data_IF_707072928028
#
_entry.id   IF_707072928028
#
_cell.length_a   1.000
_cell.length_b   1.000
_cell.length_c   1.000
_cell.angle_alpha   90.00
_cell.angle_beta   90.00
_cell.angle_gamma   90.00
#
_symmetry.space_group_name_H-M   'P 1'
#
loop_
_entity.id
_entity.type
_entity.pdbx_description
1 polymer ?
#
# COMPACT_ATOMS: atom_id res chain seq x y z
N UNK A 1 4.84 -23.15 17.91
CA UNK A 1 4.99 -22.16 19.23
C UNK A 1 4.94 -20.65 18.68
N UNK A 2 3.74 -20.47 19.74
CA UNK A 2 3.24 -18.89 19.35
C UNK A 2 3.55 -17.89 19.98
N UNK A 3 4.90 -17.49 19.67
CA UNK A 3 5.51 -15.76 20.35
C UNK A 3 4.74 -14.80 20.08
N UNK A 4 3.58 -14.68 21.07
CA UNK A 4 2.90 -13.14 20.99
C UNK A 4 4.21 -12.12 20.76
N UNK A 5 4.50 -11.46 19.86
CA UNK A 5 5.89 -9.96 19.77
C UNK A 5 5.15 -9.71 21.50
N UNK A 6 5.61 -8.90 22.24
CA UNK A 6 5.66 -8.09 23.12
C UNK A 6 4.88 -6.90 23.00
N UNK A 7 3.36 -6.64 23.28
CA UNK A 7 2.72 -5.29 22.90
C UNK A 7 3.35 -4.14 22.78
N UNK A 8 4.70 -3.75 23.43
CA UNK A 8 5.78 -2.67 23.43
C UNK A 8 6.84 -2.86 22.31
N UNK A 9 6.83 -3.67 21.43
CA UNK A 9 7.64 -3.62 20.55
C UNK A 9 6.88 -2.96 19.33
N UNK A 10 5.52 -3.35 18.94
CA UNK A 10 4.32 -2.76 18.46
C UNK A 10 4.03 -1.41 18.50
N UNK A 11 3.79 -0.93 19.81
CA UNK A 11 3.74 0.02 20.30
C UNK A 11 4.34 1.05 19.65
N UNK A 12 6.31 0.89 19.89
CA UNK A 12 7.42 1.36 20.37
C UNK A 12 7.35 1.93 18.38
N UNK A 13 7.20 1.05 17.32
CA UNK A 13 7.10 1.12 15.91
C UNK A 13 6.27 1.93 15.81
N UNK A 14 4.49 1.71 16.22
CA UNK A 14 3.88 2.91 15.94
C UNK A 14 4.16 4.12 16.15
N UNK A 15 4.34 4.28 17.45
CA UNK A 15 5.25 6.10 18.07
C UNK A 15 6.29 6.56 16.76
N UNK A 16 7.10 5.38 16.67
CA UNK A 16 8.35 5.72 15.49
C UNK A 16 7.57 6.53 14.06
N UNK A 17 6.71 5.88 13.40
CA UNK A 17 5.90 6.25 12.35
C UNK A 17 5.17 7.61 12.57
N UNK A 18 4.43 7.59 13.74
CA UNK A 18 4.22 8.93 13.93
C UNK A 18 4.89 10.39 14.38
N UNK A 19 5.77 10.24 14.30
CA UNK A 19 6.82 10.76 14.90
C UNK A 19 8.05 11.01 13.19
N UNK A 20 7.47 10.37 12.10
CA UNK A 20 8.17 10.66 10.99
C UNK A 20 6.93 10.56 10.61
N UNK A 21 5.70 11.68 10.69
CA UNK A 21 4.75 12.20 9.83
C UNK A 21 3.80 11.01 9.66
N UNK A 22 3.87 9.52 9.66
CA UNK A 22 2.61 9.08 9.19
C UNK A 22 1.43 9.26 10.29
N UNK A 23 0.10 8.81 9.31
CA UNK A 23 -1.00 8.79 10.08
C UNK A 23 -1.89 7.84 9.51
N UNK A 24 -2.78 6.83 10.70
CA UNK A 24 -3.66 6.59 10.32
C UNK A 24 -4.80 6.94 9.16
N UNK A 25 -5.64 6.37 8.43
CA UNK A 25 -6.92 6.76 7.91
C UNK A 25 -7.91 5.28 7.83
N UNK A 26 -8.60 5.69 8.90
CA UNK A 26 -9.82 5.21 8.80
C UNK A 26 -10.36 5.23 6.86
N UNK A 27 -10.32 3.81 6.60
CA UNK A 27 -11.14 3.35 5.52
C UNK A 27 -12.55 2.79 5.68
N UNK A 28 -13.34 2.29 4.61
CA UNK A 28 -14.54 1.60 4.72
C UNK A 28 -14.70 0.38 3.73
N UNK A 29 -15.25 -0.56 4.25
CA UNK A 29 -15.33 -1.41 3.11
C UNK A 29 -14.00 -2.97 2.76
N UNK A 30 -13.82 -2.94 1.74
CA UNK A 30 -12.64 -3.91 1.58
C UNK A 30 -11.17 -3.50 2.28
N UNK A 31 -11.37 -2.29 1.83
CA UNK A 31 -9.84 -1.67 2.17
C UNK A 31 -9.45 -1.42 3.63
N UNK A 32 -11.10 -1.26 4.27
CA UNK A 32 -10.85 -1.39 6.06
C UNK A 32 -9.98 -2.87 6.42
N UNK A 33 -10.39 -3.54 5.88
CA UNK A 33 -9.80 -5.25 6.13
C UNK A 33 -8.18 -5.47 6.07
N UNK A 34 -7.89 -4.13 5.11
CA UNK A 34 -6.22 -4.61 4.87
C UNK A 34 -5.83 -4.07 5.54
N UNK A 35 -6.22 -3.23 6.70
CA UNK A 35 -5.70 -2.18 7.01
C UNK A 35 -5.01 -2.50 8.55
N UNK A 36 -4.59 -1.58 9.48
CA UNK A 36 -5.04 0.33 9.29
C UNK A 36 -3.90 0.62 8.37
N UNK A 37 -4.20 1.44 7.41
CA UNK A 37 -3.36 2.31 6.52
C UNK A 37 -3.24 3.14 6.79
N UNK A 38 -1.74 3.38 6.82
CA UNK A 38 -1.69 4.62 7.05
C UNK A 38 -0.68 5.66 5.62
N UNK A 39 -0.69 6.91 5.92
CA UNK A 39 -0.80 8.04 5.19
C UNK A 39 0.66 8.85 5.24
N UNK A 40 1.39 9.21 4.66
CA UNK A 40 2.15 10.19 4.32
C UNK A 40 2.22 11.31 3.69
N UNK A 41 1.93 12.80 3.96
CA UNK A 41 2.17 13.43 2.45
C UNK A 41 3.76 13.50 2.28
N UNK A 42 4.16 13.85 0.94
CA UNK A 42 5.25 14.02 0.77
C UNK A 42 5.56 14.94 -0.79
N UNK A 43 6.77 15.41 -0.70
CA UNK A 43 6.48 16.58 -2.24
C UNK A 43 5.85 16.33 -3.20
N UNK A 44 5.87 14.53 -3.46
CA UNK A 44 5.65 14.82 -5.05
C UNK A 44 4.23 13.86 -4.91
N UNK A 45 3.74 14.01 -3.68
CA UNK A 45 2.35 13.29 -3.31
C UNK A 45 1.64 12.65 -2.34
N UNK A 46 1.59 11.12 -1.91
CA UNK A 46 1.03 10.70 -0.77
C UNK A 46 2.13 8.87 -0.83
N UNK A 47 2.81 8.69 0.35
CA UNK A 47 3.30 7.76 0.85
C UNK A 47 2.15 6.92 1.01
N UNK A 48 1.81 5.70 0.57
CA UNK A 48 1.02 4.66 2.06
C UNK A 48 1.56 3.42 2.69
N UNK A 49 0.64 2.56 3.41
CA UNK A 49 1.12 1.63 4.31
C UNK A 49 0.64 1.09 5.23
N UNK A 50 1.53 -0.33 5.53
CA UNK A 50 0.83 -1.31 6.28
C UNK A 50 1.61 -1.67 7.30
N UNK A 51 1.66 -1.70 8.51
CA UNK A 51 2.17 -2.57 9.70
C UNK A 51 1.30 -4.06 9.86
N UNK A 52 2.70 -4.60 9.46
CA UNK A 52 2.25 -6.35 8.84
C UNK A 52 1.91 -6.64 10.49
N UNK A 53 0.79 -7.66 10.35
CA UNK A 53 0.78 -8.46 11.72
C UNK A 53 0.30 -9.90 11.11
N UNK A 54 -0.30 -10.35 12.43
CA UNK A 54 -0.45 -12.04 12.02
C UNK A 54 -2.13 -12.19 10.95
N UNK A 55 -2.75 -11.49 11.17
CA UNK A 55 -4.08 -11.26 9.86
C UNK A 55 -3.38 -11.17 8.34
N UNK A 56 -2.15 -10.57 8.13
CA UNK A 56 -1.90 -10.20 7.41
C UNK A 56 -0.70 -11.50 6.70
N UNK A 57 -0.78 -12.54 7.58
CA UNK A 57 0.56 -13.47 6.99
C UNK A 57 -0.28 -14.46 6.27
N UNK A 58 0.28 -15.34 5.50
CA UNK A 58 -0.25 -16.50 4.61
C UNK A 58 0.06 -17.56 6.03
N UNK A 59 -0.36 -19.04 5.29
CA UNK A 59 0.10 -20.24 6.31
C UNK A 59 1.69 -20.34 6.33
N UNK A 60 2.24 -19.64 5.51
CA UNK A 60 3.81 -20.11 5.82
C UNK A 60 4.53 -18.74 6.47
N UNK A 61 3.55 -18.14 7.13
CA UNK A 61 4.39 -17.21 8.21
C UNK A 61 5.07 -16.32 7.68
N UNK A 62 4.83 -15.91 6.05
CA UNK A 62 5.35 -14.49 5.49
C UNK A 62 3.78 -13.38 5.16
N UNK A 63 3.94 -12.13 4.99
CA UNK A 63 2.84 -11.35 4.49
C UNK A 63 2.28 -11.95 2.99
N UNK A 64 0.96 -12.36 2.96
CA UNK A 64 0.36 -12.23 2.03
C UNK A 64 0.25 -12.27 1.13
N UNK A 65 0.30 -12.49 -0.33
CA UNK A 65 0.78 -11.77 -1.88
C UNK A 65 -0.38 -10.79 -2.02
N UNK A 66 -1.57 -11.50 -1.25
CA UNK A 66 -2.94 -10.74 -1.99
C UNK A 66 -3.03 -9.63 -0.58
N UNK A 67 -2.10 -9.14 -0.12
CA UNK A 67 -2.42 -7.77 0.93
C UNK A 67 -1.40 -6.91 0.21
N UNK A 68 0.06 -7.34 -0.34
CA UNK A 68 0.87 -6.47 -1.45
C UNK A 68 -0.14 -6.44 -2.07
N UNK A 69 -0.86 -6.97 -2.95
CA UNK A 69 -1.61 -6.63 -3.81
C UNK A 69 -2.87 -6.03 -3.75
N UNK A 70 -3.56 -6.14 -2.66
CA UNK A 70 -4.65 -4.90 -2.32
C UNK A 70 -3.46 -3.18 -2.56
N UNK A 71 -2.66 -3.53 -1.12
CA UNK A 71 -1.52 -2.11 -1.17
C UNK A 71 -1.34 -0.92 -2.34
N UNK A 72 -1.16 -2.20 -3.19
CA UNK A 72 -0.21 -1.79 -4.55
C UNK A 72 -1.90 -1.49 -5.40
N UNK A 73 -2.46 -2.01 -5.61
CA UNK A 73 -4.15 -1.24 -6.41
C UNK A 73 -4.73 -0.16 -5.49
N UNK A 74 -4.60 -0.03 -4.08
CA UNK A 74 -4.80 1.37 -3.69
C UNK A 74 -4.53 2.58 -3.70
N UNK A 75 -3.00 2.03 -3.81
CA UNK A 75 -2.05 3.33 -4.16
C UNK A 75 -2.09 4.14 -5.70
N UNK A 76 -2.15 2.86 -6.64
CA UNK A 76 -2.51 3.08 -8.16
C UNK A 76 -3.61 3.42 -8.38
N UNK A 77 -4.50 2.95 -7.54
CA UNK A 77 -5.85 4.13 -7.51
C UNK A 77 -6.03 5.64 -6.99
N UNK A 78 -5.32 5.75 -5.90
CA UNK A 78 -5.45 6.87 -5.47
C UNK A 78 -4.53 8.02 -5.83
N UNK A 79 -3.49 7.63 -6.74
CA UNK A 79 -2.29 8.03 -8.08
C UNK A 79 -3.41 8.40 -8.78
N UNK A 80 -3.95 7.37 -9.51
CA UNK A 80 -4.89 7.90 -10.31
C UNK A 80 -5.71 8.74 -9.88
N UNK A 81 -6.75 8.68 -9.04
CA UNK A 81 -7.80 9.92 -9.01
C UNK A 81 -7.01 10.99 -8.49
N UNK A 82 -5.80 11.10 -7.55
CA UNK A 82 -5.60 12.58 -8.02
C UNK A 82 -5.17 13.22 -9.10
N UNK A 83 -5.18 12.63 -10.21
CA UNK A 83 -4.36 12.68 -11.66
C UNK A 83 -5.23 13.25 -12.33
N UNK A 84 -6.62 12.98 -12.22
CA UNK A 84 -8.16 13.16 -12.86
C UNK A 84 -9.08 13.95 -12.44
N UNK A 85 -7.90 14.95 -11.20
CA UNK A 85 -9.44 16.05 -10.72
C UNK A 85 -10.52 15.38 -9.43
N UNK A 86 -9.64 13.78 -9.22
CA UNK A 86 -10.43 13.25 -7.99
C UNK A 86 -11.75 12.73 -8.76
N UNK A 87 -11.87 12.36 -10.23
CA UNK A 87 -12.66 11.68 -10.59
C UNK A 87 -12.50 10.38 -10.43
N UNK A 88 -13.84 9.63 -10.61
CA UNK A 88 -14.21 7.83 -9.88
C UNK A 88 -13.05 7.62 -10.93
N UNK A 89 -12.38 6.21 -10.46
CA UNK A 89 -11.55 5.28 -11.37
C UNK A 89 -11.63 3.91 -10.76
N UNK A 90 -11.19 3.27 -11.98
CA UNK A 90 -11.53 1.85 -11.44
C UNK A 90 -10.54 1.05 -12.33
N UNK A 91 -9.89 0.01 -11.50
CA UNK A 91 -8.70 -0.61 -12.19
C UNK A 91 -9.08 -1.91 -12.98
N UNK A 92 -8.67 -1.87 -14.34
CA UNK A 92 -8.98 -2.46 -15.51
C UNK A 92 -7.98 -3.43 -15.51
N UNK A 93 -6.72 -3.08 -15.52
CA UNK A 93 -5.57 -3.99 -15.37
C UNK A 93 -4.36 -3.51 -14.13
N UNK A 94 -4.01 -5.11 -13.83
CA UNK A 94 -3.07 -4.75 -12.63
C UNK A 94 -1.90 -5.41 -13.40
N UNK A 95 -0.78 -5.58 -13.20
CA UNK A 95 0.61 -6.56 -12.81
C UNK A 95 1.30 -5.91 -12.21
N UNK A 96 2.04 -6.88 -11.36
CA UNK A 96 2.24 -7.15 -10.53
C UNK A 96 4.12 -7.77 -10.53
N UNK A 97 5.11 -7.74 -9.89
CA UNK A 97 5.85 -8.65 -9.74
C UNK A 97 6.42 -8.47 -8.12
N UNK A 98 6.53 -10.03 -7.91
CA UNK A 98 7.08 -9.86 -6.30
C UNK A 98 8.76 -10.62 -6.48
N UNK A 99 9.10 -9.23 -5.40
CA UNK A 99 10.79 -9.64 -5.62
C UNK A 99 11.27 -10.00 -4.30
N UNK A 100 11.08 -9.77 -3.13
CA UNK A 100 11.51 -10.55 -1.57
C UNK A 100 10.07 -10.73 -0.94
N UNK A 101 10.44 -11.68 -0.20
CA UNK A 101 9.29 -11.59 1.05
C UNK A 101 9.07 -11.12 2.12
N UNK A 102 8.01 -10.37 2.42
CA UNK A 102 7.87 -9.34 3.85
C UNK A 102 7.54 -10.53 5.32
N UNK A 103 7.81 -10.13 6.31
CA UNK A 103 7.32 -10.58 7.50
C UNK A 103 6.26 -9.56 8.77
N UNK A 104 5.88 -10.13 9.22
CA UNK A 104 4.90 -9.45 10.81
C UNK A 104 5.86 -8.48 11.34
N UNK A 105 5.37 -7.35 11.68
CA UNK A 105 6.02 -6.27 12.22
C UNK A 105 6.65 -5.30 11.14
N UNK A 106 6.99 -5.75 10.28
CA UNK A 106 7.39 -5.18 9.41
C UNK A 106 6.58 -3.59 8.62
N UNK A 107 7.23 -2.75 8.39
CA UNK A 107 5.85 -1.79 7.61
C UNK A 107 6.21 -1.49 6.29
N UNK A 108 5.21 -1.96 5.66
CA UNK A 108 5.12 -2.00 4.00
C UNK A 108 4.92 -0.64 3.25
N UNK A 109 5.69 -0.06 2.60
CA UNK A 109 5.73 1.17 2.29
C UNK A 109 5.24 1.25 0.68
N UNK A 110 4.33 1.95 -0.23
CA UNK A 110 4.02 1.89 -1.01
C UNK A 110 4.18 3.30 -1.60
N UNK A 111 4.32 3.71 -3.17
CA UNK A 111 4.39 5.30 -3.79
C UNK A 111 4.14 4.80 -5.11
N UNK A 112 3.76 5.63 -6.11
CA UNK A 112 3.19 5.26 -6.96
C UNK A 112 3.16 7.02 -8.25
N UNK A 113 3.32 6.95 -9.70
CA UNK A 113 3.31 7.65 -10.61
C UNK A 113 2.96 7.20 -11.24
N UNK A 114 1.99 8.63 -12.37
CA UNK A 114 1.28 8.68 -13.36
C UNK A 114 2.86 8.52 -14.23
N UNK A 115 2.34 7.42 -15.09
CA UNK A 115 3.01 7.37 -16.47
C UNK A 115 2.45 8.39 -17.20
N UNK A 116 1.07 7.94 -17.92
CA UNK A 116 0.36 8.76 -18.70
C UNK A 116 -1.26 8.76 -18.39
N UNK A 117 -1.77 10.17 -18.51
CA UNK A 117 -3.40 10.15 -18.41
C UNK A 117 -4.00 10.47 -20.01
N UNK A 118 -5.11 10.22 -20.87
CA UNK A 118 -6.12 9.68 -21.61
C UNK A 118 -7.29 10.53 -21.38
N UNK A 119 -8.11 10.69 -22.48
CA UNK A 119 -9.06 10.97 -22.28
C UNK A 119 -10.21 9.98 -21.21
N UNK A 120 -9.34 8.83 -21.18
CA UNK A 120 -10.42 7.46 -20.60
C UNK A 120 -9.93 7.03 -19.86
N UNK A 121 -8.42 6.87 -20.15
CA UNK A 121 -7.79 5.43 -18.73
C UNK A 121 -6.03 6.60 -18.49
N UNK A 122 -6.18 6.28 -17.20
CA UNK A 122 -4.62 6.76 -16.69
C UNK A 122 -4.05 5.46 -16.28
N UNK A 123 -2.55 5.35 -16.58
CA UNK A 123 -1.57 4.40 -16.42
C UNK A 123 -0.66 5.03 -15.56
N UNK A 124 -0.62 4.08 -14.53
CA UNK A 124 0.32 4.57 -12.88
C UNK A 124 1.21 3.37 -13.33
N UNK A 125 2.69 3.78 -12.63
CA UNK A 125 3.60 2.99 -11.90
C UNK A 125 3.71 2.96 -10.19
N UNK A 126 3.67 1.56 -9.98
CA UNK A 126 3.97 1.72 -8.32
C UNK A 126 5.00 0.84 -7.81
N UNK A 127 6.00 1.10 -6.87
CA UNK A 127 6.94 -0.40 -6.05
C UNK A 127 6.10 -0.06 -4.66
N UNK A 128 6.07 -1.56 -3.92
CA UNK A 128 5.93 -1.26 -2.34
C UNK A 128 7.57 -1.66 -2.01
N UNK A 129 7.79 -1.37 -0.95
CA UNK A 129 9.29 -1.36 0.39
C UNK A 129 9.25 -1.49 1.26
N UNK A 130 10.11 -2.48 1.98
CA UNK A 130 10.47 -2.56 3.49
C UNK A 130 11.76 -1.36 3.59
N UNK A 131 11.54 -0.63 4.10
CA UNK A 131 13.01 0.06 4.59
C UNK A 131 13.64 0.01 3.17
N UNK A 132 15.00 -0.06 2.40
CA UNK A 132 16.06 -0.57 1.54
C UNK A 132 15.18 -1.56 0.11
N UNK A 133 14.73 -2.34 1.24
CA UNK A 133 13.91 -4.02 0.29
C UNK A 133 12.97 -3.43 -0.81
N UNK A 134 13.13 -3.95 -1.85
CA UNK A 134 11.88 -3.88 -2.96
C UNK A 134 10.97 -5.25 -2.82
N UNK A 135 9.57 -5.22 -2.20
CA UNK A 135 8.70 -5.84 -2.17
C UNK A 135 8.04 -6.44 -3.24
N UNK A 136 7.75 -5.60 -3.78
CA UNK A 136 6.56 -5.49 -4.98
C UNK A 136 6.70 -4.67 -6.12
N UNK A 137 6.76 -4.63 -7.17
CA UNK A 137 6.67 -3.64 -8.39
C UNK A 137 5.40 -3.95 -9.00
N UNK A 138 5.52 -2.82 -9.75
CA UNK A 138 4.31 -2.96 -10.87
C UNK A 138 3.47 -2.06 -11.67
N UNK A 139 2.94 -1.94 -12.67
CA UNK A 139 2.09 -1.19 -12.97
C UNK A 139 0.40 -1.63 -12.94
N UNK A 140 -0.52 -0.53 -13.56
CA UNK A 140 -1.78 -0.45 -13.33
C UNK A 140 -2.47 0.72 -15.06
N UNK A 141 -3.53 -0.36 -14.98
CA UNK A 141 -4.30 0.77 -16.30
C UNK A 141 -5.37 1.01 -15.40
N UNK A 142 -6.06 2.23 -15.17
CA UNK A 142 -7.25 2.52 -14.29
C UNK A 142 -8.19 3.59 -15.17
N UNK A 143 -9.52 3.04 -15.49
CA UNK A 143 -10.50 3.29 -16.03
C UNK A 143 -11.24 4.56 -15.65
N UNK A 144 -11.31 6.10 -16.04
CA UNK A 144 -12.38 7.42 -15.67
C UNK A 144 -13.07 6.76 -16.16
N UNK A 145 -14.43 7.04 -15.04
CA UNK A 145 -15.52 6.69 -14.75
C UNK A 145 -16.51 8.03 -15.04
N UNK A 146 -17.14 8.39 -15.68
CA UNK A 146 -17.59 9.73 -16.60
C UNK A 146 -19.06 9.57 -15.31
#
# INVERSE_FOLDING_TARGET
MTGAEPTGERDGVITALQDAGWRQRALRGFAERMGPLWTRKEAEGWAYGILATPDHLNPGGFVHGGVLCALFDHVVSAVAWEAVDRRACVTVHLNTQFLTAAREGQFLEARGSVVRVTSTLVFVEAALNCGDAELLRGSSVQKIMG
#
